data_IF_888885088170
#
_entry.id   IF_888885088170
#
_cell.length_a   1.000
_cell.length_b   1.000
_cell.length_c   1.000
_cell.angle_alpha   90.00
_cell.angle_beta   90.00
_cell.angle_gamma   90.00
#
_symmetry.space_group_name_H-M   'P 1'
#
loop_
_entity.id
_entity.type
_entity.pdbx_description
1 polymer ?
#
# COMPACT_ATOMS: atom_id res chain seq x y z
N UNK A 1 -62.42 -28.16 35.64
CA UNK A 1 -61.19 -26.96 35.30
C UNK A 1 -59.89 -27.79 34.97
N UNK A 2 -59.71 -29.02 35.53
CA UNK A 2 -58.45 -29.85 35.62
C UNK A 2 -57.57 -29.81 34.22
N UNK A 3 -58.81 -30.79 33.40
CA UNK A 3 -58.23 -30.60 31.75
C UNK A 3 -58.11 -29.29 30.81
N UNK A 4 -58.56 -28.38 31.42
CA UNK A 4 -58.58 -26.74 31.14
C UNK A 4 -57.07 -26.59 31.19
N UNK A 5 -56.64 -26.10 32.32
CA UNK A 5 -55.40 -26.34 32.75
C UNK A 5 -53.93 -26.66 32.69
N UNK A 6 -54.41 -28.28 31.84
CA UNK A 6 -53.51 -29.24 31.26
C UNK A 6 -52.91 -28.47 30.01
N UNK A 7 -54.28 -28.66 29.22
CA UNK A 7 -54.13 -27.51 27.92
C UNK A 7 -53.52 -26.28 27.77
N UNK A 8 -54.18 -25.50 28.77
CA UNK A 8 -53.07 -24.37 28.78
C UNK A 8 -51.55 -24.62 29.40
N UNK A 9 -51.23 -25.08 30.04
CA UNK A 9 -49.59 -25.54 30.44
C UNK A 9 -48.73 -25.92 28.99
N UNK A 10 -49.60 -27.14 28.54
CA UNK A 10 -49.05 -27.48 27.59
C UNK A 10 -48.93 -26.88 26.51
N UNK A 11 -49.93 -25.46 26.47
CA UNK A 11 -49.60 -24.39 24.94
C UNK A 11 -48.52 -23.96 25.28
N UNK A 12 -48.24 -23.13 26.82
CA UNK A 12 -47.22 -22.19 27.38
C UNK A 12 -46.06 -22.94 27.37
N UNK A 13 -45.67 -24.05 27.55
CA UNK A 13 -44.49 -24.92 27.21
C UNK A 13 -44.07 -24.89 25.62
N UNK A 14 -45.25 -25.10 25.05
CA UNK A 14 -45.32 -24.87 23.12
C UNK A 14 -44.53 -24.07 23.05
N UNK A 15 -45.39 -22.63 23.25
CA UNK A 15 -44.55 -21.38 23.16
C UNK A 15 -43.53 -20.95 23.72
N UNK A 16 -43.08 -21.87 24.80
CA UNK A 16 -41.64 -21.32 25.78
C UNK A 16 -40.28 -22.18 24.58
N UNK A 17 -41.16 -23.29 23.63
CA UNK A 17 -39.50 -24.17 22.99
C UNK A 17 -39.07 -22.72 21.75
N UNK A 18 -40.02 -21.68 21.45
CA UNK A 18 -39.40 -21.07 20.65
C UNK A 18 -38.12 -20.70 21.06
N UNK A 19 -37.40 -21.90 20.53
CA UNK A 19 -35.59 -21.59 20.39
C UNK A 19 -35.05 -20.33 19.99
N UNK A 20 -34.58 -19.44 21.35
CA UNK A 20 -33.40 -18.76 20.65
C UNK A 20 -32.27 -19.57 19.49
N UNK A 21 -32.65 -20.23 18.33
CA UNK A 21 -31.54 -20.39 17.30
C UNK A 21 -30.94 -19.23 17.27
N UNK A 22 -29.70 -18.98 18.02
CA UNK A 22 -28.78 -17.58 17.96
C UNK A 22 -28.69 -17.95 16.33
N UNK A 23 -29.02 -17.37 15.53
CA UNK A 23 -28.33 -17.65 14.18
C UNK A 23 -27.08 -17.29 14.57
N UNK A 24 -26.04 -18.39 13.97
CA UNK A 24 -24.89 -18.39 13.52
C UNK A 24 -24.75 -16.86 13.21
N UNK A 25 -23.48 -16.86 13.98
CA UNK A 25 -22.76 -15.32 13.33
C UNK A 25 -22.07 -15.81 11.82
N UNK A 26 -22.80 -15.13 10.81
CA UNK A 26 -22.14 -15.17 9.18
C UNK A 26 -20.84 -14.76 9.50
N UNK A 27 -20.34 -15.71 9.11
CA UNK A 27 -18.60 -15.99 8.96
C UNK A 27 -18.13 -15.83 7.62
N UNK A 28 -16.80 -15.20 7.16
CA UNK A 28 -16.29 -15.09 6.52
C UNK A 28 -14.92 -15.10 6.22
N UNK A 29 -14.13 -16.27 5.57
CA UNK A 29 -12.45 -16.04 5.42
C UNK A 29 -11.87 -15.36 4.50
N UNK A 30 -10.77 -14.11 4.83
CA UNK A 30 -10.54 -13.49 3.35
C UNK A 30 -9.16 -14.00 3.60
N UNK A 31 -8.23 -13.92 2.37
CA UNK A 31 -7.12 -14.32 2.37
C UNK A 31 -6.29 -12.58 1.77
N UNK A 32 -5.49 -12.72 2.91
CA UNK A 32 -4.52 -11.40 2.53
C UNK A 32 -2.78 -11.83 2.07
N UNK A 33 -2.54 -11.58 1.02
CA UNK A 33 -0.83 -11.88 0.48
C UNK A 33 -0.38 -10.55 0.46
N UNK A 34 0.34 -10.52 1.46
CA UNK A 34 1.79 -9.63 0.97
C UNK A 34 2.46 -9.37 -0.11
N UNK A 35 3.43 -8.56 -0.40
CA UNK A 35 4.45 -8.93 -1.49
C UNK A 35 5.71 -8.43 -1.10
N UNK A 36 6.07 -8.09 0.14
CA UNK A 36 6.91 -7.86 1.04
C UNK A 36 6.94 -7.37 2.59
N UNK A 37 7.64 -7.41 3.32
CA UNK A 37 7.90 -6.68 4.66
C UNK A 37 8.41 -5.58 4.58
N UNK A 38 6.79 -4.83 4.36
CA UNK A 38 7.27 -3.18 4.39
C UNK A 38 6.68 -2.47 5.36
N UNK A 39 6.78 -1.44 5.92
CA UNK A 39 5.88 -1.06 6.93
C UNK A 39 4.75 -0.24 6.85
N UNK A 40 4.82 0.74 5.06
CA UNK A 40 3.72 0.93 5.26
C UNK A 40 2.26 -0.21 4.56
N UNK A 41 3.10 -1.17 3.46
CA UNK A 41 2.56 -2.25 3.78
C UNK A 41 1.69 -3.04 4.56
N UNK A 42 2.66 -2.85 5.87
CA UNK A 42 2.20 -4.00 7.34
C UNK A 42 1.22 -2.96 7.61
N UNK A 43 1.34 -1.74 7.46
CA UNK A 43 0.28 -0.65 8.18
C UNK A 43 -0.84 -0.78 7.68
N UNK A 44 -0.56 -0.75 6.26
CA UNK A 44 -2.02 -1.33 5.61
C UNK A 44 -2.82 -2.44 6.18
N UNK A 45 -2.08 -3.72 6.18
CA UNK A 45 -3.00 -4.53 6.63
C UNK A 45 -3.16 -4.94 7.94
N UNK A 46 -2.48 -3.91 8.95
CA UNK A 46 -2.47 -4.12 10.48
C UNK A 46 -4.42 -3.06 10.56
N UNK A 47 -4.35 -2.25 9.72
CA UNK A 47 -5.40 -1.26 9.38
C UNK A 47 -6.79 -1.75 8.87
N UNK A 48 -6.37 -3.20 7.82
CA UNK A 48 -7.50 -3.49 7.45
C UNK A 48 -8.17 -4.88 8.42
N UNK A 49 -7.20 -4.78 9.35
CA UNK A 49 -7.31 -6.42 10.48
C UNK A 49 -8.57 -5.69 11.61
N UNK A 50 -7.87 -3.91 12.24
CA UNK A 50 -8.76 -3.63 12.48
C UNK A 50 -10.27 -3.14 12.76
N UNK A 51 -10.28 -2.50 11.29
CA UNK A 51 -11.66 -2.34 10.97
C UNK A 51 -12.36 -3.11 10.70
N UNK A 52 -11.84 -4.40 10.31
CA UNK A 52 -12.92 -5.60 10.15
C UNK A 52 -13.32 -5.90 11.34
N UNK A 53 -12.14 -6.13 12.49
CA UNK A 53 -12.85 -6.47 13.56
C UNK A 53 -14.28 -5.30 14.48
N UNK A 54 -13.69 -4.07 14.13
CA UNK A 54 -14.95 -3.36 14.20
C UNK A 54 -15.80 -3.53 13.67
N UNK A 55 -15.95 -3.84 12.40
CA UNK A 55 -17.60 -4.09 11.52
C UNK A 55 -17.74 -5.05 12.27
N UNK A 56 -17.02 -6.83 12.59
CA UNK A 56 -17.75 -7.57 13.26
C UNK A 56 -18.22 -7.46 14.42
N UNK A 57 -17.58 -6.61 15.20
CA UNK A 57 -18.52 -6.48 16.24
C UNK A 57 -19.64 -5.33 15.89
N UNK A 58 -19.78 -4.58 15.27
CA UNK A 58 -21.09 -3.78 15.19
C UNK A 58 -22.17 -4.61 14.36
N UNK A 59 -22.29 -5.54 13.52
CA UNK A 59 -22.63 -5.95 12.83
C UNK A 59 -23.05 -7.21 12.72
N UNK A 60 -22.14 -7.98 13.90
CA UNK A 60 -22.41 -9.54 14.77
C UNK A 60 -22.23 -10.20 13.72
N UNK A 61 -20.92 -10.32 12.82
CA UNK A 61 -20.28 -11.32 12.00
C UNK A 61 -18.93 -11.73 12.28
N UNK A 62 -18.52 -12.73 11.94
CA UNK A 62 -17.26 -12.67 11.96
C UNK A 62 -16.42 -12.99 10.88
N UNK A 63 -14.46 -12.25 10.65
CA UNK A 63 -13.56 -12.18 9.65
C UNK A 63 -12.80 -13.61 10.18
N UNK A 64 -12.49 -14.16 9.25
CA UNK A 64 -11.49 -14.74 9.80
C UNK A 64 -10.24 -14.77 8.73
N UNK A 65 -9.47 -13.69 9.15
CA UNK A 65 -7.84 -13.70 8.20
C UNK A 65 -7.00 -14.71 7.69
N UNK A 66 -7.14 -15.13 7.09
CA UNK A 66 -5.49 -16.15 6.36
C UNK A 66 -4.60 -14.92 5.80
N UNK A 67 -3.49 -14.60 6.33
CA UNK A 67 -2.44 -13.85 6.17
C UNK A 67 -1.26 -14.44 5.95
N UNK A 68 -0.21 -14.48 4.48
CA UNK A 68 0.72 -14.39 4.36
C UNK A 68 1.79 -13.77 3.55
N UNK A 69 3.25 -13.70 3.84
CA UNK A 69 4.18 -12.78 2.86
C UNK A 69 5.26 -13.54 1.71
N UNK A 70 4.81 -12.98 0.38
CA UNK A 70 5.71 -13.21 -0.34
C UNK A 70 7.24 -13.09 -0.61
N UNK A 71 7.43 -12.24 0.18
CA UNK A 71 8.89 -11.73 0.57
C UNK A 71 9.06 -11.77 -0.91
N UNK A 72 9.16 -11.31 -2.24
CA UNK A 72 9.34 -10.69 -3.49
C UNK A 72 9.58 -12.18 -4.02
N UNK A 73 9.21 -13.19 -3.34
CA UNK A 73 9.17 -14.67 -4.22
C UNK A 73 7.57 -14.97 -4.70
N UNK A 74 7.95 -15.12 -6.29
CA UNK A 74 7.12 -15.28 -7.00
C UNK A 74 6.48 -16.83 -7.29
N UNK A 75 7.54 -17.42 -6.75
CA UNK A 75 7.05 -19.02 -6.59
C UNK A 75 6.28 -19.05 -5.42
N UNK A 76 6.38 -18.22 -3.93
CA UNK A 76 6.01 -18.13 -2.66
C UNK A 76 4.38 -17.85 -3.39
N UNK A 77 4.62 -16.47 -3.61
CA UNK A 77 3.20 -15.94 -4.41
C UNK A 77 2.09 -16.92 -5.03
N UNK A 78 2.83 -17.16 -5.82
CA UNK A 78 1.61 -18.48 -6.64
C UNK A 78 1.22 -19.44 -5.30
N UNK A 79 2.53 -19.97 -4.70
CA UNK A 79 1.70 -20.97 -3.51
C UNK A 79 0.54 -20.39 -2.18
N UNK A 80 0.88 -18.85 -2.34
CA UNK A 80 -0.16 -18.29 -1.09
C UNK A 80 -1.75 -18.32 -1.78
N UNK A 81 -1.46 -17.69 -2.69
CA UNK A 81 -3.11 -17.99 -3.81
C UNK A 81 -3.59 -18.71 -4.23
N UNK A 82 -2.46 -19.92 -4.64
CA UNK A 82 -3.27 -21.69 -4.99
C UNK A 82 -3.42 -22.06 -3.18
N UNK A 83 -3.15 -21.79 -1.85
CA UNK A 83 -3.56 -22.61 -0.67
C UNK A 83 -5.25 -21.19 -0.44
N UNK A 84 -5.02 -20.20 -0.66
CA UNK A 84 -6.48 -19.81 -0.57
C UNK A 84 -7.86 -20.07 -1.41
N UNK A 85 -7.47 -20.30 -3.15
CA UNK A 85 -8.32 -21.00 -3.45
C UNK A 85 -8.75 -22.20 -3.31
N UNK A 86 -7.72 -23.40 -2.66
CA UNK A 86 -8.19 -24.62 -2.28
C UNK A 86 -8.70 -24.58 -0.77
N UNK A 87 -8.72 -23.36 0.15
CA UNK A 87 -9.24 -23.54 1.41
C UNK A 87 -10.88 -22.65 1.20
N UNK A 88 -11.03 -22.21 -0.16
CA UNK A 88 -12.17 -21.57 -0.86
C UNK A 88 -12.42 -20.04 0.17
N UNK A 89 -11.43 -19.46 -0.25
CA UNK A 89 -11.81 -18.06 0.66
C UNK A 89 -13.09 -16.95 0.16
N UNK A 90 -13.31 -16.41 0.92
CA UNK A 90 -14.57 -15.71 0.27
C UNK A 90 -14.43 -14.49 -0.27
N UNK A 91 -13.19 -13.92 -0.20
CA UNK A 91 -12.19 -12.63 -0.91
C UNK A 91 -11.14 -12.09 -0.33
N UNK A 92 -10.04 -12.34 -1.69
CA UNK A 92 -8.57 -11.85 -1.79
C UNK A 92 -8.22 -10.75 -1.43
N UNK A 93 -7.27 -10.53 -0.77
CA UNK A 93 -6.61 -8.93 -0.33
C UNK A 93 -5.17 -9.34 -1.29
N UNK A 94 -4.84 -8.53 -2.70
CA UNK A 94 -3.88 -8.57 -3.02
C UNK A 94 -2.84 -7.33 -2.26
N UNK A 95 -1.91 -7.45 -1.48
CA UNK A 95 -1.24 -5.67 -1.09
C UNK A 95 0.11 -5.91 -2.09
N UNK A 96 -0.28 -4.78 -2.78
CA UNK A 96 1.05 -4.46 -4.20
C UNK A 96 0.68 -4.70 -5.76
N UNK A 97 1.06 -4.22 -6.50
CA UNK A 97 0.64 -4.83 -7.93
C UNK A 97 0.61 -5.87 -8.16
N UNK A 98 1.98 -6.55 -7.71
CA UNK A 98 2.41 -7.74 -8.23
C UNK A 98 1.33 -8.63 -7.84
N UNK A 99 1.20 -8.80 -6.83
CA UNK A 99 0.27 -9.79 -5.88
C UNK A 99 -1.46 -9.50 -6.23
N UNK A 100 -1.78 -8.30 -6.71
CA UNK A 100 -2.83 -8.30 -7.69
C UNK A 100 -3.29 -8.83 -8.65
N UNK A 101 -1.96 -8.63 -9.97
CA UNK A 101 -2.10 -9.30 -11.25
C UNK A 101 -1.77 -10.52 -10.82
N UNK A 102 -1.32 -11.16 -10.02
CA UNK A 102 -1.12 -12.65 -10.02
C UNK A 102 -2.49 -13.61 -9.92
N UNK A 103 -3.52 -11.99 -8.48
CA UNK A 103 -4.56 -13.35 -8.06
C UNK A 103 -5.21 -12.76 -9.24
N UNK A 104 -5.44 -11.48 -9.50
CA UNK A 104 -6.53 -11.83 -11.02
C UNK A 104 -6.28 -12.81 -11.73
N UNK A 105 -5.30 -12.92 -12.29
CA UNK A 105 -4.68 -14.40 -13.41
C UNK A 105 -5.25 -15.81 -12.61
N UNK A 106 -5.17 -15.86 -11.57
CA UNK A 106 -5.29 -16.99 -10.84
C UNK A 106 -6.93 -17.27 -10.98
N UNK A 107 -7.48 -16.06 -10.29
CA UNK A 107 -8.86 -16.56 -10.06
C UNK A 107 -9.93 -16.71 -11.44
N UNK A 108 -9.22 -16.15 -12.33
CA UNK A 108 -9.81 -15.97 -13.11
C UNK A 108 -11.65 -17.17 -13.99
N UNK A 109 -10.95 -17.94 -13.39
CA UNK A 109 -12.31 -19.36 -13.27
C UNK A 109 -12.94 -19.67 -12.36
N UNK A 110 -12.20 -19.18 -10.77
CA UNK A 110 -12.67 -19.53 -9.56
C UNK A 110 -13.99 -18.10 -9.47
N UNK A 111 -13.98 -17.67 -9.57
CA UNK A 111 -15.01 -16.05 -9.24
C UNK A 111 -14.88 -16.05 -7.84
N UNK A 112 -14.01 -15.81 -7.23
CA UNK A 112 -13.47 -15.47 -5.95
C UNK A 112 -12.85 -14.27 -6.44
N UNK A 113 -13.84 -13.11 -5.68
CA UNK A 113 -13.36 -11.19 -5.50
C UNK A 113 -12.02 -11.29 -4.99
N UNK A 114 -11.50 -10.20 -5.78
CA UNK A 114 -10.24 -9.41 -5.13
C UNK A 114 -10.14 -8.05 -5.32
N UNK A 115 -9.89 -7.65 -4.04
CA UNK A 115 -9.68 -6.57 -3.70
C UNK A 115 -8.22 -6.34 -3.37
N UNK A 116 -7.81 -5.33 -4.37
CA UNK A 116 -5.95 -4.76 -4.62
C UNK A 116 -5.88 -3.78 -3.47
N UNK A 117 -4.72 -3.92 -2.56
CA UNK A 117 -4.01 -2.19 -1.99
C UNK A 117 -3.03 -1.97 -2.20
N UNK A 118 -3.09 -0.42 -2.12
CA UNK A 118 -1.68 -0.05 -2.84
C UNK A 118 -1.32 -0.38 -4.38
N UNK A 119 -2.43 -0.55 -5.18
CA UNK A 119 -1.44 -0.15 -6.37
C UNK A 119 -1.70 1.29 -7.14
N UNK A 120 -0.10 1.31 -7.73
CA UNK A 120 -0.22 2.88 -8.10
C UNK A 120 -1.24 2.96 -9.46
N UNK A 121 -0.83 2.25 -10.23
CA UNK A 121 -1.23 2.23 -11.57
C UNK A 121 -2.37 0.94 -11.89
N UNK A 122 -3.76 0.93 -11.21
CA UNK A 122 -4.86 -0.18 -11.88
C UNK A 122 -4.69 -0.55 -13.23
N UNK A 123 -5.35 0.86 -13.82
CA UNK A 123 -5.31 0.86 -15.53
C UNK A 123 -4.30 0.60 -16.07
N UNK A 124 -2.85 0.79 -15.69
CA UNK A 124 -2.10 0.74 -16.51
C UNK A 124 -1.44 -0.82 -16.07
N UNK A 125 -1.40 -1.28 -15.12
CA UNK A 125 -1.28 -3.02 -14.63
C UNK A 125 -2.39 -3.48 -15.63
N UNK A 126 -3.48 -3.30 -16.15
CA UNK A 126 -4.32 -3.81 -16.72
C UNK A 126 -5.58 -4.92 -15.75
N UNK A 127 -5.56 -4.16 -14.58
CA UNK A 127 -6.79 -4.75 -13.38
C UNK A 127 -7.79 -4.21 -13.96
N UNK A 128 -8.08 -3.02 -14.00
CA UNK A 128 -9.23 -2.79 -14.07
C UNK A 128 -9.58 -1.90 -15.72
N UNK A 129 -10.80 -2.31 -15.89
CA UNK A 129 -11.29 -1.65 -17.46
C UNK A 129 -11.00 0.00 -17.30
N UNK A 130 -11.92 0.48 -16.21
CA UNK A 130 -11.80 2.10 -15.89
C UNK A 130 -11.74 2.49 -14.40
N UNK A 131 -11.36 3.55 -13.67
CA UNK A 131 -11.19 4.06 -12.32
C UNK A 131 -12.99 3.39 -12.27
N UNK A 132 -13.87 4.08 -12.63
CA UNK A 132 -15.17 3.99 -12.10
C UNK A 132 -15.79 2.88 -12.54
N UNK A 133 -15.22 2.03 -13.32
CA UNK A 133 -15.74 1.09 -13.39
C UNK A 133 -14.92 0.08 -13.68
N UNK A 134 -14.31 -0.71 -13.03
CA UNK A 134 -13.40 -2.14 -13.20
C UNK A 134 -13.85 -2.57 -13.78
N UNK A 135 -15.07 -3.56 -14.13
CA UNK A 135 -15.48 -4.72 -15.07
C UNK A 135 -14.82 -5.88 -15.14
N UNK A 136 -14.47 -6.12 -13.88
CA UNK A 136 -13.98 -7.56 -13.86
C UNK A 136 -14.30 -7.89 -12.38
N UNK A 137 -13.86 -8.88 -11.62
CA UNK A 137 -13.80 -9.55 -11.00
C UNK A 137 -12.65 -9.01 -9.77
N UNK A 138 -12.16 -7.94 -9.61
CA UNK A 138 -11.35 -7.37 -9.59
C UNK A 138 -11.60 -5.99 -8.91
N UNK A 139 -11.64 -5.17 -8.07
CA UNK A 139 -10.96 -3.37 -7.91
C UNK A 139 -10.43 -3.71 -6.19
N UNK A 140 -10.56 -2.29 -5.81
CA UNK A 140 -9.10 -2.39 -4.22
C UNK A 140 -9.19 -0.82 -4.67
N UNK A 141 -7.99 -0.15 -3.87
CA UNK A 141 -7.56 1.17 -3.25
C UNK A 141 -6.01 1.68 -4.05
N UNK A 142 -6.24 2.53 -4.90
CA UNK A 142 -4.93 3.29 -5.12
C UNK A 142 -3.98 4.21 -4.37
N UNK A 143 -2.41 3.84 -4.44
CA UNK A 143 -1.65 4.42 -3.77
C UNK A 143 -1.15 5.80 -5.20
N UNK A 144 -1.68 6.14 -6.31
CA UNK A 144 -1.14 6.82 -7.26
C UNK A 144 -0.31 7.90 -6.21
N UNK A 145 0.78 8.05 -7.00
CA UNK A 145 1.80 8.81 -7.35
C UNK A 145 2.10 10.55 -7.58
N UNK A 146 1.63 11.16 -7.03
CA UNK A 146 2.16 12.73 -8.33
C UNK A 146 3.62 12.88 -8.19
N UNK A 147 4.13 12.46 -9.37
CA UNK A 147 5.72 12.36 -9.86
C UNK A 147 5.82 13.93 -9.48
N UNK A 148 4.77 14.68 -10.41
CA UNK A 148 5.52 16.07 -10.82
C UNK A 148 5.30 17.27 -9.12
N UNK A 149 4.76 16.50 -8.09
CA UNK A 149 4.56 16.90 -6.98
C UNK A 149 6.06 16.59 -5.84
N UNK A 150 6.10 15.70 -6.52
CA UNK A 150 7.91 15.07 -6.12
C UNK A 150 8.68 15.99 -6.31
N UNK A 151 8.88 15.67 -7.66
CA UNK A 151 9.82 17.06 -8.21
C UNK A 151 10.24 18.71 -7.70
N UNK A 152 8.46 18.62 -7.56
CA UNK A 152 8.44 20.28 -7.25
C UNK A 152 9.13 20.16 -5.76
N UNK A 153 9.41 19.48 -4.98
CA UNK A 153 9.76 18.78 -3.43
C UNK A 153 11.39 19.03 -3.67
N UNK A 154 12.10 18.30 -4.54
CA UNK A 154 13.59 18.22 -4.65
C UNK A 154 13.83 20.03 -5.74
N UNK A 155 13.08 20.09 -6.78
CA UNK A 155 13.49 21.82 -6.94
C UNK A 155 13.11 22.74 -6.07
N UNK A 156 12.26 22.67 -4.58
CA UNK A 156 11.98 23.49 -3.67
C UNK A 156 13.47 23.58 -2.71
N UNK A 157 13.51 22.38 -2.45
CA UNK A 157 14.85 22.03 -1.42
C UNK A 157 16.36 22.20 -2.58
N UNK A 158 16.51 22.14 -3.50
CA UNK A 158 17.34 22.47 -3.98
C UNK A 158 17.13 22.98 -5.72
N UNK A 159 17.24 24.72 -5.59
CA UNK A 159 16.73 25.07 -7.42
C UNK A 159 17.67 25.17 -8.22
N UNK A 160 19.00 24.66 -7.44
CA UNK A 160 20.40 24.57 -8.31
C UNK A 160 20.34 22.99 -9.01
N UNK A 161 19.34 21.99 -8.46
CA UNK A 161 19.82 20.68 -9.11
C UNK A 161 19.42 20.46 -10.43
N UNK A 162 20.40 19.85 -11.25
CA UNK A 162 21.09 19.97 -12.54
C UNK A 162 20.97 18.68 -13.43
N UNK A 163 21.33 17.10 -12.07
CA UNK A 163 21.28 15.85 -12.60
C UNK A 163 20.91 15.46 -11.33
N UNK A 164 19.84 14.19 -11.97
CA UNK A 164 18.84 13.52 -11.34
C UNK A 164 19.06 12.47 -11.59
N UNK A 165 19.18 11.10 -10.27
CA UNK A 165 19.41 10.16 -10.46
C UNK A 165 17.36 9.31 -10.27
N UNK A 166 17.58 7.97 -11.48
CA UNK A 166 16.24 7.78 -11.22
C UNK A 166 16.16 6.40 -11.43
N UNK A 167 15.98 5.94 -9.71
CA UNK A 167 16.42 4.59 -9.38
C UNK A 167 15.37 3.61 -9.11
N UNK A 168 15.14 2.78 -9.75
CA UNK A 168 14.08 2.61 -9.71
C UNK A 168 14.16 0.36 -10.25
N UNK A 169 13.11 -0.46 -10.13
CA UNK A 169 13.38 -1.81 -11.07
C UNK A 169 12.82 -1.54 -12.10
N UNK A 170 13.29 -1.98 -13.35
CA UNK A 170 12.32 -1.54 -14.37
C UNK A 170 10.99 -3.01 -15.16
N UNK A 171 11.42 -3.98 -13.85
CA UNK A 171 10.24 -5.21 -13.78
C UNK A 171 9.17 -4.97 -12.89
N UNK A 172 8.91 -3.89 -12.56
CA UNK A 172 8.26 -3.74 -11.24
C UNK A 172 7.31 -2.45 -12.39
N UNK A 173 6.02 -3.14 -12.18
CA UNK A 173 5.33 -2.18 -13.10
C UNK A 173 4.82 -1.03 -12.41
N UNK A 174 4.51 -0.72 -10.44
CA UNK A 174 4.29 0.20 -10.09
C UNK A 174 5.17 1.33 -10.67
N UNK A 175 6.60 1.09 -11.05
CA UNK A 175 7.29 1.83 -11.06
C UNK A 175 7.42 2.86 -13.02
N UNK A 176 6.71 2.21 -13.59
CA UNK A 176 6.41 2.13 -14.98
C UNK A 176 6.13 3.52 -15.17
N UNK A 177 5.28 4.08 -15.22
CA UNK A 177 4.32 5.15 -14.93
C UNK A 177 4.63 6.50 -14.55
N UNK A 178 5.16 6.40 -13.06
CA UNK A 178 5.90 7.41 -12.64
C UNK A 178 7.47 7.55 -12.93
N UNK A 179 7.81 6.81 -13.39
CA UNK A 179 9.26 6.66 -14.25
C UNK A 179 9.34 7.70 -15.70
N UNK A 180 8.23 7.06 -16.57
CA UNK A 180 7.67 7.91 -17.69
C UNK A 180 7.47 9.52 -17.41
N UNK A 181 6.82 9.47 -16.23
CA UNK A 181 6.81 11.08 -15.89
C UNK A 181 7.62 11.70 -15.58
N UNK A 182 8.75 11.51 -14.75
CA UNK A 182 9.63 11.86 -14.58
C UNK A 182 10.82 12.43 -15.16
N UNK A 183 11.03 11.54 -16.50
CA UNK A 183 11.94 11.73 -17.14
C UNK A 183 10.91 12.84 -18.21
N UNK A 184 9.58 12.71 -18.72
CA UNK A 184 9.03 13.50 -19.76
C UNK A 184 9.23 15.29 -18.83
N UNK A 185 8.86 15.30 -17.44
CA UNK A 185 9.13 16.26 -16.85
C UNK A 185 10.52 17.03 -16.51
N UNK A 186 11.54 16.11 -16.66
CA UNK A 186 13.18 16.36 -16.71
C UNK A 186 13.58 17.21 -18.13
N UNK A 187 12.98 16.27 -19.42
CA UNK A 187 13.12 16.46 -20.57
C UNK A 187 12.25 18.21 -21.36
N UNK A 188 10.98 18.33 -19.99
CA UNK A 188 10.56 19.56 -20.61
C UNK A 188 11.57 21.00 -19.87
N UNK A 189 12.27 20.22 -18.68
CA UNK A 189 12.48 21.52 -17.60
C UNK A 189 14.23 21.56 -18.37
N UNK A 190 14.72 20.21 -19.28
CA UNK A 190 15.78 20.50 -19.84
C UNK A 190 17.20 20.11 -18.33
N UNK A 191 16.41 19.04 -17.65
CA UNK A 191 17.07 18.78 -16.19
C UNK A 191 17.78 17.54 -16.96
N UNK A 192 19.38 17.51 -16.82
CA UNK A 192 19.54 15.96 -16.96
C UNK A 192 19.40 14.68 -16.17
N UNK A 193 19.36 13.86 -16.35
CA UNK A 193 19.15 12.67 -15.91
C UNK A 193 19.62 11.75 -16.05
N UNK A 194 19.96 10.73 -15.04
CA UNK A 194 20.05 9.01 -15.22
C UNK A 194 19.50 8.04 -14.74
N UNK A 195 19.23 6.78 -15.57
CA UNK A 195 18.62 5.65 -14.97
C UNK A 195 19.69 4.59 -14.59
N UNK A 196 19.23 3.99 -13.11
CA UNK A 196 20.00 3.54 -12.76
C UNK A 196 18.95 2.04 -12.17
N UNK A 197 19.04 0.98 -12.10
CA UNK A 197 18.12 -0.07 -12.03
C UNK A 197 18.75 -1.11 -10.79
N UNK A 198 18.15 -2.04 -10.21
CA UNK A 198 18.63 -3.37 -9.53
C UNK A 198 17.63 -3.80 -9.56
N UNK A 199 17.15 -5.36 -9.48
CA UNK A 199 16.24 -6.18 -9.34
C UNK A 199 16.28 -6.99 -7.88
N UNK A 200 17.27 -6.56 -7.18
CA UNK A 200 17.46 -7.16 -5.67
C UNK A 200 18.58 -6.24 -4.66
N UNK A 201 18.52 -6.28 -3.41
CA UNK A 201 18.90 -5.38 -2.85
C UNK A 201 20.86 -5.45 -3.01
N UNK A 202 21.66 -6.48 -3.11
CA UNK A 202 22.65 -6.55 -3.46
C UNK A 202 22.87 -5.09 -4.99
N UNK A 203 22.19 -5.75 -6.11
CA UNK A 203 22.01 -4.48 -7.27
C UNK A 203 22.04 -3.14 -7.24
N UNK A 204 20.94 -3.24 -6.15
CA UNK A 204 20.43 -1.89 -5.49
C UNK A 204 21.60 -1.03 -4.63
N UNK A 205 22.36 -1.86 -3.87
CA UNK A 205 23.41 -1.31 -3.04
C UNK A 205 24.55 -0.88 -4.47
N UNK A 206 24.65 -1.48 -5.49
CA UNK A 206 25.62 -1.30 -6.64
C UNK A 206 24.96 0.04 -6.96
N UNK A 207 23.75 -0.25 -7.38
CA UNK A 207 23.64 1.46 -8.17
C UNK A 207 23.92 2.61 -7.59
N UNK A 208 23.31 2.47 -6.14
CA UNK A 208 23.80 3.79 -5.32
C UNK A 208 25.13 4.09 -5.14
N UNK A 209 26.15 3.01 -5.27
CA UNK A 209 27.27 3.61 -5.55
C UNK A 209 27.84 4.09 -6.44
N UNK A 210 27.09 3.46 -7.88
CA UNK A 210 27.18 4.49 -9.10
C UNK A 210 26.77 6.05 -8.91
N UNK A 211 25.65 6.10 -8.49
CA UNK A 211 25.28 7.36 -7.82
C UNK A 211 25.94 8.36 -7.49
N UNK A 212 26.50 7.54 -6.72
CA UNK A 212 27.92 8.57 -5.99
C UNK A 212 28.76 8.61 -6.52
N UNK A 213 29.43 8.01 -7.57
CA UNK A 213 30.53 8.45 -8.54
C UNK A 213 29.95 9.17 -9.48
N UNK A 214 28.60 9.41 -10.00
CA UNK A 214 28.31 10.15 -10.95
C UNK A 214 28.16 11.43 -10.35
N UNK A 215 28.20 11.93 -9.06
CA UNK A 215 28.07 13.01 -8.50
C UNK A 215 26.54 13.47 -8.75
N UNK A 216 25.64 13.07 -8.40
CA UNK A 216 23.88 13.30 -8.95
C UNK A 216 23.86 14.46 -7.65
N UNK A 217 22.79 14.87 -8.00
CA UNK A 217 22.20 16.46 -6.88
C UNK A 217 21.11 15.91 -6.23
N UNK A 218 20.46 14.88 -6.80
CA UNK A 218 19.45 14.14 -5.92
C UNK A 218 18.66 12.61 -6.84
N UNK A 219 18.24 11.79 -6.00
CA UNK A 219 17.73 10.17 -5.69
C UNK A 219 16.07 10.49 -6.48
N UNK A 220 15.31 10.36 -7.31
CA UNK A 220 13.92 10.09 -7.27
C UNK A 220 14.05 8.18 -7.38
N UNK A 221 12.92 8.07 -6.47
CA UNK A 221 12.40 6.48 -6.67
C UNK A 221 10.69 6.76 -6.73
N UNK A 222 10.17 5.79 -7.03
CA UNK A 222 8.96 5.72 -7.16
C UNK A 222 8.31 4.88 -5.41
N UNK A 223 6.96 4.36 -5.54
CA UNK A 223 6.70 3.23 -5.02
C UNK A 223 6.89 1.64 -5.24
N UNK A 224 8.28 1.77 -5.11
CA UNK A 224 9.22 0.71 -5.79
C UNK A 224 9.26 -0.20 -4.68
N UNK A 225 8.96 -1.33 -4.96
CA UNK A 225 9.26 -2.43 -3.23
C UNK A 225 10.59 -3.02 -3.32
N UNK A 226 10.97 -2.99 -4.44
CA UNK A 226 12.63 -4.31 -4.32
C UNK A 226 13.46 -2.65 -4.20
N UNK A 227 13.57 -1.47 -4.13
CA UNK A 227 14.44 -0.08 -3.84
C UNK A 227 13.89 -0.14 -2.39
N UNK A 228 12.71 -0.54 -2.28
CA UNK A 228 12.04 0.27 -0.55
C UNK A 228 12.76 -1.16 0.56
N UNK A 229 12.80 -1.99 -0.15
CA UNK A 229 13.49 -3.05 0.51
C UNK A 229 14.78 -3.07 0.65
N UNK A 230 15.20 -2.44 0.24
CA UNK A 230 16.83 -2.17 0.38
C UNK A 230 17.54 -0.50 1.05
N UNK A 231 16.52 0.29 1.13
CA UNK A 231 16.64 1.35 1.45
C UNK A 231 17.41 2.10 2.79
N UNK A 232 17.49 0.96 3.97
CA UNK A 232 18.14 0.85 5.41
C UNK A 232 19.67 0.52 4.44
N UNK A 233 19.86 0.21 3.23
CA UNK A 233 21.43 -0.95 3.22
C UNK A 233 21.79 0.38 2.10
N UNK A 234 21.15 1.59 1.73
CA UNK A 234 21.60 2.52 0.54
C UNK A 234 21.59 3.88 1.81
N UNK A 235 20.76 4.20 2.35
CA UNK A 235 20.06 5.69 2.70
C UNK A 235 21.61 6.32 3.29
N UNK A 236 22.28 5.99 4.42
CA UNK A 236 23.44 6.25 4.78
C UNK A 236 24.42 6.90 3.69
N UNK A 237 24.91 5.76 2.83
CA UNK A 237 25.72 6.61 1.59
C UNK A 237 25.24 7.22 1.36
N UNK A 238 24.08 7.33 0.59
CA UNK A 238 23.90 8.35 0.03
C UNK A 238 23.58 9.77 0.43
N UNK A 239 22.80 9.94 2.08
CA UNK A 239 23.80 10.98 2.76
C UNK A 239 24.68 11.65 2.97
N UNK A 240 25.59 10.58 3.56
CA UNK A 240 27.06 11.06 3.47
C UNK A 240 28.05 11.34 2.37
N UNK A 241 27.14 11.45 0.98
CA UNK A 241 27.46 12.20 -0.28
C UNK A 241 27.12 13.28 -0.50
N UNK A 242 25.88 13.41 0.71
CA UNK A 242 25.11 14.70 0.47
C UNK A 242 23.99 14.81 -0.72
N UNK A 243 23.53 13.48 -0.98
CA UNK A 243 22.45 13.22 -2.46
C UNK A 243 21.18 13.25 -1.35
N UNK A 244 20.33 13.93 -1.53
CA UNK A 244 19.31 13.40 -0.81
C UNK A 244 18.12 12.55 -1.73
N UNK A 245 17.65 11.56 -1.04
CA UNK A 245 16.68 10.51 -2.10
C UNK A 245 15.38 10.88 -1.75
N UNK A 246 14.26 11.13 -2.47
CA UNK A 246 12.91 11.62 -2.81
C UNK A 246 12.66 10.21 -2.96
N UNK A 247 11.24 10.13 -2.75
CA UNK A 247 10.81 8.54 -2.76
C UNK A 247 8.86 9.15 -2.71
N UNK A 248 8.35 7.69 -3.25
CA UNK A 248 6.96 7.40 -2.82
C UNK A 248 6.15 6.92 -2.26
N UNK A 249 6.88 6.51 -0.93
CA UNK A 249 5.97 6.26 0.30
C UNK A 249 6.80 6.86 1.88
N UNK A 250 6.04 6.60 2.51
CA UNK A 250 6.58 7.31 3.79
C UNK A 250 7.48 6.05 4.57
N UNK A 251 7.33 4.97 4.19
CA UNK A 251 8.20 3.67 5.02
C UNK A 251 9.79 4.03 4.21
N UNK A 252 10.03 4.59 3.20
CA UNK A 252 11.38 4.89 2.85
C UNK A 252 11.67 5.76 3.54
N UNK A 253 11.10 6.98 3.90
CA UNK A 253 11.45 8.10 4.86
C UNK A 253 11.59 7.42 6.22
N UNK A 254 11.18 6.49 6.63
CA UNK A 254 10.57 5.79 7.78
C UNK A 254 12.46 5.34 8.14
N UNK A 255 12.63 4.25 6.77
CA UNK A 255 14.08 3.55 6.61
C UNK A 255 15.06 4.65 6.17
N UNK A 256 15.12 5.61 6.34
CA UNK A 256 16.63 6.41 6.12
C UNK A 256 16.01 7.39 4.56
N UNK A 257 15.51 7.25 4.15
CA UNK A 257 15.05 8.00 2.74
C UNK A 257 15.00 9.73 3.61
N UNK A 258 15.60 10.62 2.44
CA UNK A 258 15.46 12.20 3.04
C UNK A 258 13.91 12.32 3.09
N UNK A 259 13.08 11.77 1.83
CA UNK A 259 11.66 12.72 1.66
C UNK A 259 10.81 11.19 1.46
N UNK A 260 10.22 10.85 2.42
CA UNK A 260 8.63 10.10 1.58
C UNK A 260 7.39 10.60 1.35
N UNK A 261 7.13 10.39 -0.25
CA UNK A 261 5.54 11.36 -0.41
C UNK A 261 4.48 10.56 -0.83
N UNK A 262 3.10 11.23 -0.63
CA UNK A 262 2.63 9.76 -0.78
C UNK A 262 1.08 10.04 -0.26
N UNK A 263 0.40 8.88 0.29
CA UNK A 263 -0.87 8.46 0.62
C UNK A 263 -0.56 8.42 2.04
N UNK A 264 -2.14 8.66 3.19
CA UNK A 264 -2.12 7.76 4.41
C UNK A 264 -2.55 6.49 4.27
N UNK A 265 -1.14 5.88 4.47
CA UNK A 265 -1.61 4.25 4.26
C UNK A 265 -2.56 3.36 5.24
N UNK A 266 -2.50 4.44 6.47
CA UNK A 266 -3.09 3.84 7.89
C UNK A 266 -5.01 3.96 7.21
N UNK A 267 -5.20 4.91 6.33
CA UNK A 267 -6.13 5.18 5.81
C UNK A 267 -6.56 4.68 4.55
N UNK A 268 -5.52 4.26 4.04
CA UNK A 268 -6.03 3.17 2.73
C UNK A 268 -6.32 2.25 3.63
N UNK A 269 -5.16 1.47 4.28
CA UNK A 269 -5.96 0.08 4.69
C UNK A 269 -7.65 0.08 5.24
N UNK A 270 -7.79 1.08 6.12
CA UNK A 270 -9.23 0.78 6.73
C UNK A 270 -10.10 1.11 5.54
N UNK A 271 -9.70 2.06 4.36
CA UNK A 271 -10.80 1.85 3.20
C UNK A 271 -10.82 0.97 2.47
N UNK A 272 -9.58 -0.05 2.37
CA UNK A 272 -9.54 -1.30 1.67
C UNK A 272 -11.01 -2.54 2.45
N UNK A 273 -10.46 -2.38 3.48
CA UNK A 273 -11.65 -3.02 4.33
C UNK A 273 -13.19 -2.56 4.57
N UNK A 274 -13.02 -1.26 4.05
CA UNK A 274 -14.71 -0.70 4.17
C UNK A 274 -15.53 -1.34 2.13
N UNK A 275 -14.52 -1.37 1.33
CA UNK A 275 -14.56 -2.33 0.36
C UNK A 275 -15.01 -3.70 0.37
N UNK A 276 -14.02 -4.51 1.41
CA UNK A 276 -14.75 -5.73 1.84
C UNK A 276 -15.48 -6.06 2.17
N UNK A 277 -16.07 -4.90 2.81
CA UNK A 277 -17.22 -4.88 3.75
C UNK A 277 -18.24 -4.81 2.30
N UNK A 278 -18.26 -4.20 1.69
CA UNK A 278 -19.10 -3.82 1.10
C UNK A 278 -19.50 -5.14 0.24
N UNK A 279 -18.45 -5.37 -0.27
CA UNK A 279 -18.43 -7.50 -1.25
C UNK A 279 -19.30 -8.18 -0.67
N UNK A 280 -18.31 -8.32 0.72
CA UNK A 280 -19.13 -9.86 1.50
C UNK A 280 -20.39 -9.60 2.37
N UNK A 281 -20.50 -7.97 3.06
CA UNK A 281 -21.94 -7.73 3.69
C UNK A 281 -22.76 -7.39 3.07
N UNK A 282 -22.79 -6.47 2.11
CA UNK A 282 -23.82 -5.30 1.65
C UNK A 282 -23.83 -5.59 0.30
N UNK A 283 -23.33 -6.56 -0.54
CA UNK A 283 -23.10 -7.37 -1.68
C UNK A 283 -23.18 -6.76 -2.81
N UNK A 284 -22.39 -5.38 -2.87
CA UNK A 284 -21.84 -4.96 -3.81
C UNK A 284 -21.03 -5.92 -5.41
N UNK A 285 -21.64 -5.20 -6.07
CA UNK A 285 -21.27 -5.85 -7.80
C UNK A 285 -19.71 -5.26 -7.75
N UNK A 286 -18.37 -6.28 -7.49
CA UNK A 286 -17.28 -5.74 -7.14
C UNK A 286 -16.70 -5.44 -8.97
N UNK A 287 -17.67 -5.98 -9.72
CA UNK A 287 -17.26 -5.09 -11.15
C UNK A 287 -17.60 -3.86 -11.72
N UNK A 288 -18.83 -3.26 -10.46
CA UNK A 288 -19.27 -2.00 -10.67
C UNK A 288 -18.59 -1.47 -9.71
N UNK A 289 -17.90 -1.75 -8.55
CA UNK A 289 -17.07 -1.07 -7.39
C UNK A 289 -16.06 -0.29 -7.75
N UNK A 290 -15.98 0.98 -7.92
CA UNK A 290 -15.26 1.91 -8.56
C UNK A 290 -13.84 1.88 -7.51
N UNK A 291 -12.55 2.26 -8.44
CA UNK A 291 -11.02 2.09 -8.03
C UNK A 291 -11.05 3.34 -6.65
N UNK A 292 -10.97 3.12 -5.53
CA UNK A 292 -10.56 4.62 -4.52
C UNK A 292 -9.51 4.72 -4.82
N UNK A 293 -9.14 6.18 -4.45
CA UNK A 293 -8.07 6.53 -4.74
C UNK A 293 -7.89 7.98 -3.80
N UNK A 294 -7.05 8.20 -3.29
CA UNK A 294 -6.36 9.49 -1.96
C UNK A 294 -5.48 10.49 -2.47
N UNK A 295 -6.17 11.58 -0.82
CA UNK A 295 -5.03 12.81 -1.87
C UNK A 295 -3.75 12.37 -1.95
N UNK A 296 -2.91 13.22 -2.38
CA UNK A 296 -1.57 12.57 -2.47
C UNK A 296 -1.06 13.69 -2.19
N UNK A 297 -0.55 13.94 -1.15
CA UNK A 297 0.03 15.51 -0.12
C UNK A 297 0.57 15.35 1.10
N UNK A 298 0.86 14.31 1.26
CA UNK A 298 1.71 14.52 2.87
C UNK A 298 3.42 14.31 2.03
N UNK A 299 4.12 14.85 2.55
CA UNK A 299 5.19 15.12 2.60
C UNK A 299 5.78 14.36 3.93
N UNK A 300 6.82 13.34 4.42
CA UNK A 300 7.16 12.73 5.29
C UNK A 300 9.21 12.87 5.14
N UNK A 301 9.02 13.84 6.14
CA UNK A 301 10.53 14.11 6.00
C UNK A 301 11.48 13.34 6.98
N UNK A 302 12.44 12.54 7.01
CA UNK A 302 13.35 12.05 8.25
C UNK A 302 14.73 13.38 8.20
N UNK A 303 14.26 13.33 10.19
CA UNK A 303 15.40 14.34 10.26
C UNK A 303 16.14 13.63 11.04
N UNK A 304 16.71 13.11 10.92
CA UNK A 304 18.09 12.39 11.03
C UNK A 304 18.59 12.36 9.65
N UNK A 305 18.45 11.82 8.36
CA UNK A 305 18.57 11.84 7.06
C UNK A 305 18.73 13.44 7.06
N UNK A 306 17.88 14.19 7.07
CA UNK A 306 17.96 15.90 6.85
C UNK A 306 19.08 16.19 7.25
N UNK A 307 19.40 16.31 8.70
CA UNK A 307 20.54 16.62 9.64
C UNK A 307 21.85 16.22 8.84
N UNK A 308 22.11 14.98 8.85
CA UNK A 308 23.25 14.01 8.08
C UNK A 308 23.32 15.17 6.72
N UNK A 309 22.49 15.21 5.78
CA UNK A 309 22.75 16.35 4.45
C UNK A 309 22.94 17.68 5.05
N UNK A 310 23.57 18.04 6.17
CA UNK A 310 23.57 19.46 7.03
C UNK A 310 22.08 20.36 6.33
N UNK A 311 21.22 20.26 6.26
CA UNK A 311 19.76 20.98 6.39
C UNK A 311 19.24 20.83 7.54
N UNK A 312 18.22 22.26 7.48
CA UNK A 312 17.27 22.31 8.90
C UNK A 312 15.94 21.83 8.46
N UNK A 313 15.30 20.96 9.34
CA UNK A 313 13.90 20.48 8.85
C UNK A 313 12.87 21.90 9.28
N UNK A 314 13.17 22.50 9.71
CA UNK A 314 11.79 23.77 9.63
C UNK A 314 12.48 24.74 8.32
N UNK A 315 13.09 24.97 8.04
CA UNK A 315 13.64 25.27 6.51
C UNK A 315 12.90 24.48 5.58
N UNK A 316 13.60 23.38 5.45
CA UNK A 316 12.71 22.24 4.64
C UNK A 316 11.21 22.10 4.49
N UNK A 317 10.53 22.10 5.57
CA UNK A 317 9.06 22.37 6.35
C UNK A 317 7.78 23.61 5.85
N UNK A 318 9.22 24.48 5.53
CA UNK A 318 8.51 26.15 4.92
C UNK A 318 8.70 25.94 3.32
N UNK A 319 9.82 24.92 2.97
CA UNK A 319 10.00 25.31 1.32
C UNK A 319 9.09 24.06 0.79
N UNK A 320 7.96 23.62 1.51
CA UNK A 320 7.53 22.47 1.22
C UNK A 320 6.31 22.57 1.55
N UNK A 321 5.65 23.17 2.21
CA UNK A 321 4.45 23.50 2.82
C UNK A 321 3.56 24.16 1.50
N UNK A 322 4.18 24.86 0.26
CA UNK A 322 3.46 25.36 -0.66
C UNK A 322 2.66 24.20 -1.65
N UNK A 323 3.42 23.41 -1.66
CA UNK A 323 2.99 21.99 -2.51
C UNK A 323 2.46 20.63 -2.03
N UNK A 324 2.25 21.12 -0.56
CA UNK A 324 1.61 19.33 0.20
C UNK A 324 0.64 20.30 0.83
N UNK A 325 -0.22 19.06 1.44
CA UNK A 325 -1.46 19.82 2.28
C UNK A 325 -0.83 19.17 3.77
N UNK A 326 0.25 18.32 4.01
CA UNK A 326 1.19 18.27 5.23
C UNK A 326 2.36 18.12 4.76
N UNK A 327 2.71 18.73 5.66
CA UNK A 327 4.85 18.17 6.39
C UNK A 327 4.61 17.70 7.30
N UNK A 328 5.37 16.38 7.67
CA UNK A 328 5.49 16.34 9.15
C UNK A 328 6.94 15.25 8.98
N UNK A 329 7.29 15.34 10.07
CA UNK A 329 8.87 15.09 10.62
C UNK A 329 8.98 12.75 11.07
N UNK A 330 10.00 12.40 10.74
CA UNK A 330 10.43 11.10 11.01
C UNK A 330 11.96 11.33 11.51
N UNK A 331 11.96 9.76 12.16
CA UNK A 331 12.99 9.42 12.18
C UNK A 331 13.68 8.20 11.88
N UNK A 332 14.53 8.06 11.77
CA UNK A 332 15.03 6.21 11.50
C UNK A 332 14.62 4.87 12.43
N UNK A 333 13.54 4.84 11.38
CA UNK A 333 13.57 3.21 12.52
C UNK A 333 13.37 1.75 11.43
N UNK A 334 13.30 1.02 11.47
CA UNK A 334 12.80 -0.03 11.00
C UNK A 334 11.11 -0.27 10.73
N UNK A 335 10.78 -0.42 11.45
CA UNK A 335 8.59 0.04 11.75
C UNK A 335 8.16 1.13 12.04
N UNK A 336 7.27 1.53 11.75
CA UNK A 336 6.47 2.86 12.74
C UNK A 336 6.32 2.28 14.04
N UNK A 337 6.25 1.00 14.40
CA UNK A 337 5.80 0.85 15.95
C UNK A 337 6.99 0.93 17.20
N UNK A 338 8.39 1.22 15.95
CA UNK A 338 9.81 1.66 16.64
C UNK A 338 9.93 2.87 17.03
N UNK A 339 8.94 3.88 16.41
CA UNK A 339 8.48 5.18 16.53
C UNK A 339 8.34 5.27 18.12
N UNK A 340 9.13 5.52 19.23
CA UNK A 340 8.30 5.55 20.23
C UNK A 340 7.17 6.99 20.73
N UNK A 341 6.04 6.21 21.65
CA UNK A 341 5.12 7.43 22.09
C UNK A 341 5.86 8.68 22.74
#
# INVERSE_FOLDING_TARGET
MKKLLSLVLTLALLLGACSFAAAEAQSFTVGICNFVDDASLNQIIANIRDRLEEVAQERGVTFEIKEDNCNLDGSVMQQIISDFIADEVDLMVGVATPVAMTMQSMTEETGIPVIFAAVSDPLGAGLVASMDAPGANITGTSDYLDTAAVFNLIFAANPEASRIALLYNPAEDASTAPIAAAKALLEEKGIAYKEYSGSNISEVVLAADAIIADDMDAVFTPTDNTIMAAELSIYEKLAEAGIPHYTGADSFALNGAFLGYGVDYANLGRATADMIVQVLLDGADIAALPVMTFDNGTATVNTDTCAALGLDYDAIAEAFAPFCTQVQPITTAESFDDLGE
#
